data_IF_117013317129
#
_entry.id   IF_117013317129
#
_cell.length_a   1.000
_cell.length_b   1.000
_cell.length_c   1.000
_cell.angle_alpha   90.00
_cell.angle_beta   90.00
_cell.angle_gamma   90.00
#
_symmetry.space_group_name_H-M   'P 1'
#
loop_
_entity.id
_entity.type
_entity.pdbx_description
1 polymer ?
#
# COMPACT_ATOMS: atom_id res chain seq x y z
N UNK A 1 19.04 6.45 14.26
CA UNK A 1 18.14 6.58 13.13
C UNK A 1 18.19 4.98 12.41
N UNK A 2 16.54 4.51 12.08
CA UNK A 2 16.69 3.05 11.85
C UNK A 2 17.38 2.83 10.11
N UNK A 3 18.42 2.08 9.90
CA UNK A 3 18.78 1.92 8.80
C UNK A 3 19.45 0.34 8.22
N UNK A 4 19.21 0.21 6.77
CA UNK A 4 19.52 -0.93 6.12
C UNK A 4 18.40 -2.09 6.46
N UNK A 5 17.64 -1.14 6.37
CA UNK A 5 15.60 -2.89 6.53
C UNK A 5 14.55 -1.89 5.03
N UNK A 6 14.27 -3.06 5.24
CA UNK A 6 13.02 -3.28 4.10
C UNK A 6 11.71 -2.93 4.73
N UNK A 7 11.85 -1.81 4.34
CA UNK A 7 10.14 -1.65 4.99
C UNK A 7 8.65 -1.31 3.84
N UNK A 8 7.80 -2.03 4.29
CA UNK A 8 6.69 -2.12 3.49
C UNK A 8 5.62 -1.27 4.66
N UNK A 9 5.06 0.10 3.64
CA UNK A 9 4.44 1.06 4.19
C UNK A 9 3.00 0.97 3.51
N UNK A 10 1.94 0.86 4.33
CA UNK A 10 0.08 0.64 3.74
C UNK A 10 -0.11 2.12 4.08
N UNK A 11 -0.08 2.48 3.60
CA UNK A 11 -0.40 4.19 3.62
C UNK A 11 -2.37 4.33 3.75
N UNK A 12 -2.99 5.24 3.86
CA UNK A 12 -4.70 5.88 4.33
C UNK A 12 -4.56 6.76 3.05
N UNK A 13 -3.40 7.47 2.09
CA UNK A 13 -3.41 8.16 1.23
C UNK A 13 -2.70 8.11 0.01
N UNK A 14 -2.74 8.78 -1.21
CA UNK A 14 -1.70 8.69 -2.21
C UNK A 14 -0.53 9.38 -2.26
N UNK A 15 0.34 9.20 -2.89
CA UNK A 15 1.99 9.93 -2.74
C UNK A 15 1.45 11.29 -3.12
N UNK A 16 1.29 11.35 -4.06
CA UNK A 16 0.97 12.84 -4.96
C UNK A 16 -0.28 12.79 -4.25
N UNK A 17 -0.80 13.05 -3.01
CA UNK A 17 -1.88 14.09 -2.18
C UNK A 17 -1.43 14.94 -1.58
N UNK A 18 -2.00 15.51 -0.26
CA UNK A 18 -1.33 16.72 -0.19
C UNK A 18 0.23 16.36 0.50
N UNK A 19 1.03 16.43 1.09
CA UNK A 19 1.82 16.05 1.41
C UNK A 19 1.66 15.99 3.16
N UNK A 20 1.87 14.90 4.20
CA UNK A 20 1.62 14.80 5.32
C UNK A 20 2.41 13.77 5.91
N UNK A 21 2.22 13.30 7.23
CA UNK A 21 3.40 12.66 7.84
C UNK A 21 3.75 11.11 7.27
N UNK A 22 2.84 10.40 6.30
CA UNK A 22 3.05 9.26 5.84
C UNK A 22 4.51 9.48 4.69
N UNK A 23 4.14 10.73 4.17
CA UNK A 23 5.25 11.18 3.12
C UNK A 23 6.33 11.54 3.60
N UNK A 24 6.24 12.21 4.96
CA UNK A 24 7.81 12.64 5.01
C UNK A 24 8.72 11.40 6.04
N UNK A 25 7.93 10.85 6.55
CA UNK A 25 8.30 9.51 7.46
C UNK A 25 8.69 8.28 6.46
N UNK A 26 8.13 8.45 5.68
CA UNK A 26 8.82 7.36 4.21
C UNK A 26 10.37 7.66 3.37
N UNK A 27 9.98 9.10 3.07
CA UNK A 27 11.20 9.81 2.72
C UNK A 27 12.35 9.85 3.52
N UNK A 28 12.44 10.29 4.91
CA UNK A 28 13.00 10.47 5.69
C UNK A 28 14.04 9.12 6.03
N UNK A 29 13.05 7.78 6.08
CA UNK A 29 13.50 6.33 6.30
C UNK A 29 14.19 6.18 5.04
N UNK A 30 14.05 6.58 3.59
CA UNK A 30 14.42 6.49 2.88
C UNK A 30 16.02 6.77 1.97
N UNK A 31 15.86 7.88 3.02
CA UNK A 31 17.25 8.61 2.80
C UNK A 31 18.07 8.37 4.20
N UNK A 32 17.64 8.11 4.61
CA UNK A 32 18.84 7.17 5.92
C UNK A 32 19.50 5.71 5.21
N UNK A 33 19.13 5.15 4.62
CA UNK A 33 19.51 3.91 3.41
C UNK A 33 18.70 2.92 4.05
N UNK A 34 17.28 3.39 4.17
CA UNK A 34 16.42 2.08 4.03
C UNK A 34 15.50 1.56 2.78
N UNK A 35 15.57 0.52 2.20
CA UNK A 35 14.49 0.41 0.70
C UNK A 35 13.21 0.43 1.48
N UNK A 36 11.86 1.14 0.71
CA UNK A 36 10.78 1.77 0.93
C UNK A 36 9.92 1.50 0.23
N UNK A 37 8.71 0.81 0.30
CA UNK A 37 7.83 0.51 -0.56
C UNK A 37 6.45 0.93 0.28
N UNK A 38 6.10 2.15 -0.50
CA UNK A 38 4.77 3.25 -0.27
C UNK A 38 3.86 2.29 -1.09
N UNK A 39 2.63 1.60 -0.23
CA UNK A 39 1.13 1.05 -1.11
C UNK A 39 0.47 2.02 -0.75
N UNK A 40 -0.04 2.52 -2.13
CA UNK A 40 -0.59 3.50 -1.81
C UNK A 40 -2.30 3.24 -1.53
N UNK A 41 -3.19 3.94 -0.67
CA UNK A 41 -4.48 3.24 0.04
C UNK A 41 -4.89 2.71 -1.29
N UNK A 42 -5.47 1.38 -1.24
CA UNK A 42 -7.18 1.19 -2.11
C UNK A 42 -8.17 1.88 -2.20
N UNK A 43 -8.32 2.52 -1.44
CA UNK A 43 -9.28 3.94 -1.58
C UNK A 43 -10.83 2.93 -1.99
N UNK A 44 -11.38 2.23 -1.11
CA UNK A 44 -12.80 1.41 -1.16
C UNK A 44 -13.63 2.65 -0.78
N UNK A 45 -13.56 3.86 -1.13
CA UNK A 45 -14.98 4.62 -1.13
C UNK A 45 -15.60 3.82 -2.38
N UNK A 46 -16.78 4.01 -1.92
CA UNK A 46 -18.07 4.06 -3.49
C UNK A 46 -17.54 4.61 -4.44
N UNK A 47 -16.61 4.18 -5.43
CA UNK A 47 -16.93 4.91 -6.65
C UNK A 47 -17.93 5.59 -7.22
N UNK A 48 -17.54 6.85 -7.48
CA UNK A 48 -19.18 7.76 -7.99
C UNK A 48 -18.14 7.40 -9.31
N UNK A 49 -19.37 7.59 -10.26
CA UNK A 49 -19.73 7.79 -11.92
C UNK A 49 -18.80 8.94 -12.07
N UNK A 50 -18.47 9.93 -11.51
CA UNK A 50 -17.09 10.57 -11.62
C UNK A 50 -15.74 10.37 -11.58
N UNK A 51 -15.42 9.37 -11.31
CA UNK A 51 -14.41 9.08 -10.55
C UNK A 51 -13.66 7.40 -11.44
N UNK A 52 -14.75 7.49 -12.70
CA UNK A 52 -14.32 6.41 -14.13
C UNK A 52 -13.20 6.96 -14.75
N UNK A 53 -13.18 8.08 -15.23
CA UNK A 53 -11.19 8.52 -16.27
C UNK A 53 -10.19 8.63 -15.12
N UNK A 54 -10.55 8.88 -13.96
CA UNK A 54 -9.41 8.34 -12.74
C UNK A 54 -8.71 7.02 -12.96
N UNK A 55 -10.02 5.95 -12.51
CA UNK A 55 -10.31 4.58 -13.11
C UNK A 55 -9.21 4.29 -14.21
N UNK A 56 -9.71 5.05 -15.52
CA UNK A 56 -9.33 4.04 -16.97
C UNK A 56 -7.94 4.79 -17.27
N UNK A 57 -7.45 5.83 -16.27
CA UNK A 57 -6.29 6.68 -16.74
C UNK A 57 -5.41 5.54 -15.83
N UNK A 58 -5.37 5.60 -14.82
CA UNK A 58 -4.96 4.66 -13.57
C UNK A 58 -4.59 3.00 -14.36
N UNK A 59 -5.71 2.41 -15.01
CA UNK A 59 -6.00 0.95 -15.55
C UNK A 59 -5.26 0.81 -16.62
N UNK A 60 -5.07 1.92 -17.70
CA UNK A 60 -4.05 2.27 -18.72
C UNK A 60 -2.80 2.64 -18.47
N UNK A 61 -2.03 3.20 -17.38
CA UNK A 61 -0.81 3.33 -16.85
C UNK A 61 -0.33 2.49 -16.03
N UNK A 62 -1.15 1.70 -15.36
CA UNK A 62 -1.11 0.07 -14.77
C UNK A 62 -0.84 -0.79 -15.61
N UNK A 63 -1.15 -0.93 -17.20
CA UNK A 63 -1.06 -1.61 -17.88
C UNK A 63 -0.04 -0.95 -18.99
N UNK A 64 0.78 -0.40 -19.13
CA UNK A 64 1.89 0.65 -19.98
C UNK A 64 3.15 0.56 -19.26
N UNK A 65 3.03 0.26 -17.78
CA UNK A 65 4.33 0.93 -17.18
C UNK A 65 4.43 -0.23 -15.59
N UNK A 66 5.23 -1.42 -15.01
CA UNK A 66 5.48 -1.44 -14.41
C UNK A 66 4.07 -2.17 -13.16
N UNK A 67 2.94 -2.55 -13.41
CA UNK A 67 2.04 -3.27 -12.93
C UNK A 67 1.26 -1.99 -11.62
N UNK A 68 1.63 -1.12 -11.79
CA UNK A 68 1.37 0.38 -10.37
C UNK A 68 2.50 0.41 -9.89
N UNK A 69 3.54 0.08 -10.21
CA UNK A 69 5.02 -0.06 -9.26
C UNK A 69 5.63 0.94 -9.56
N UNK A 70 6.38 2.55 -9.07
CA UNK A 70 7.10 3.14 -9.89
C UNK A 70 8.20 3.36 -8.29
N UNK A 71 9.68 4.19 -8.87
CA UNK A 71 10.62 4.60 -8.02
C UNK A 71 9.84 6.24 -8.44
N UNK A 72 9.81 6.39 -6.62
CA UNK A 72 9.36 8.04 -6.83
C UNK A 72 11.14 8.43 -6.65
N UNK A 73 12.32 7.99 -5.92
CA UNK A 73 13.43 8.52 -5.64
C UNK A 73 14.09 7.09 -4.85
N UNK A 74 15.59 7.42 -4.55
CA UNK A 74 16.07 6.63 -4.97
C UNK A 74 15.70 5.53 -3.10
N UNK A 75 16.07 4.60 -3.10
CA UNK A 75 15.41 3.59 -2.18
C UNK A 75 13.92 3.50 -1.92
N UNK A 76 13.07 4.54 -2.64
CA UNK A 76 11.86 4.83 -1.99
C UNK A 76 10.43 4.41 -3.18
N UNK A 77 9.85 3.37 -3.39
CA UNK A 77 9.29 2.78 -4.08
C UNK A 77 7.57 2.94 -4.47
N UNK A 78 6.70 3.29 -5.25
CA UNK A 78 5.70 3.36 -4.51
C UNK A 78 4.50 2.53 -5.54
N UNK A 79 3.77 1.95 -4.88
CA UNK A 79 2.80 0.97 -5.51
C UNK A 79 1.20 1.24 -4.99
N UNK A 80 0.83 1.52 -6.40
CA UNK A 80 -0.86 1.96 -6.69
C UNK A 80 -1.68 0.77 -6.82
N UNK A 81 -1.92 0.06 -5.88
CA UNK A 81 -2.70 -0.93 -6.18
C UNK A 81 -4.15 -0.66 -6.46
N UNK A 82 -4.74 -1.81 -7.62
CA UNK A 82 -6.04 -1.99 -8.11
C UNK A 82 -7.24 -2.60 -7.35
N UNK A 83 -7.96 -2.58 -6.80
CA UNK A 83 -8.98 -3.17 -5.85
C UNK A 83 -10.39 -3.27 -6.70
N UNK A 84 -11.02 -4.95 -6.43
CA UNK A 84 -12.45 -4.53 -7.28
C UNK A 84 -12.99 -3.95 -5.93
N UNK A 85 -13.95 -3.65 -6.74
CA UNK A 85 -15.31 -2.66 -5.87
C UNK A 85 -16.41 -3.96 -4.93
N UNK A 86 -16.63 -3.19 -4.16
CA UNK A 86 -17.67 -4.75 -3.86
C UNK A 86 -17.01 -4.78 -2.50
N UNK A 87 -16.97 -4.42 -0.89
CA UNK A 87 -16.25 -4.68 0.01
C UNK A 87 -17.22 -5.47 1.07
N UNK A 88 -18.38 -5.88 0.53
CA UNK A 88 -18.94 -6.39 1.08
C UNK A 88 -19.33 -8.32 0.61
N UNK A 89 -18.48 -8.28 -0.90
CA UNK A 89 -18.40 -9.16 -0.65
C UNK A 89 -17.66 -10.39 -0.33
N UNK A 90 -17.55 -11.83 -0.10
CA UNK A 90 -16.64 -12.41 0.42
C UNK A 90 -15.70 -13.33 -0.81
N UNK A 91 -16.19 -12.98 -1.75
CA UNK A 91 -15.82 -13.37 -3.63
C UNK A 91 -14.19 -12.27 -3.50
N UNK A 92 -15.19 -10.84 -3.70
CA UNK A 92 -14.25 -9.31 -3.92
C UNK A 92 -13.40 -9.56 -3.20
N UNK A 93 -13.38 -9.51 -1.77
CA UNK A 93 -12.09 -9.78 -0.31
C UNK A 93 -11.17 -11.23 -1.04
N UNK A 94 -11.91 -12.08 -1.15
CA UNK A 94 -11.02 -13.02 -1.52
C UNK A 94 -10.08 -12.51 -2.69
N UNK A 95 -10.29 -12.22 -3.99
CA UNK A 95 -9.83 -11.92 -5.03
C UNK A 95 -9.02 -10.53 -4.74
N UNK A 96 -8.95 -9.81 -3.89
CA UNK A 96 -8.36 -8.43 -3.67
C UNK A 96 -7.05 -8.80 -3.22
N UNK A 97 -7.62 -9.50 -2.09
CA UNK A 97 -6.62 -10.08 -1.25
C UNK A 97 -5.17 -11.32 -2.30
N UNK A 98 -5.37 -11.91 -2.74
CA UNK A 98 -4.70 -12.77 -3.72
C UNK A 98 -4.20 -11.70 -4.51
N UNK A 99 -4.09 -10.80 -5.37
CA UNK A 99 -3.89 -9.56 -6.30
C UNK A 99 -3.18 -9.39 -5.47
N UNK A 100 -3.23 -9.03 -4.40
CA UNK A 100 -2.18 -7.63 -3.89
C UNK A 100 -1.04 -8.57 -2.93
N UNK A 101 -1.09 -9.67 -2.13
CA UNK A 101 -0.32 -10.79 -2.13
C UNK A 101 0.85 -10.68 -2.97
N UNK A 102 -0.33 -11.45 -4.37
CA UNK A 102 0.35 -11.93 -5.16
C UNK A 102 1.87 -10.95 -5.99
N UNK A 103 0.95 -9.82 -6.39
CA UNK A 103 1.50 -8.00 -6.77
C UNK A 103 2.78 -8.06 -5.41
N UNK A 104 2.52 -7.69 -4.38
CA UNK A 104 3.59 -7.40 -3.39
C UNK A 104 4.71 -8.84 -3.41
N UNK A 105 4.64 -10.09 -3.15
CA UNK A 105 5.45 -11.16 -3.12
C UNK A 105 6.23 -11.13 -4.70
N UNK A 106 5.96 -10.77 -5.73
CA UNK A 106 6.71 -10.71 -7.60
C UNK A 106 7.84 -9.52 -7.26
N UNK A 107 7.19 -8.25 -6.56
CA UNK A 107 8.35 -7.35 -6.48
C UNK A 107 9.19 -7.55 -5.38
N UNK A 108 8.80 -7.75 -3.73
CA UNK A 108 9.34 -8.08 -2.80
C UNK A 108 10.59 -9.23 -3.68
N UNK A 109 10.43 -10.30 -4.45
CA UNK A 109 11.34 -11.30 -4.87
C UNK A 109 12.29 -10.53 -5.83
N UNK A 110 12.00 -9.26 -6.57
CA UNK A 110 12.15 -8.79 -7.94
C UNK A 110 13.72 -8.35 -7.04
N UNK A 111 13.05 -7.41 -6.36
CA UNK A 111 14.23 -6.52 -5.41
C UNK A 111 15.33 -6.86 -4.52
N UNK A 112 14.40 -8.15 -4.28
CA UNK A 112 15.23 -8.76 -2.76
C UNK A 112 14.72 -8.26 -1.74
N UNK A 113 13.44 -7.92 -1.11
CA UNK A 113 12.97 -7.76 0.05
C UNK A 113 12.79 -9.08 0.94
N UNK A 114 13.32 -9.28 2.03
CA UNK A 114 12.87 -10.51 2.84
C UNK A 114 12.04 -10.02 4.25
N UNK A 115 11.62 -10.79 4.61
CA UNK A 115 10.87 -10.16 6.00
C UNK A 115 10.78 -8.97 6.53
N UNK A 116 10.18 -7.54 5.66
CA UNK A 116 10.00 -6.20 5.59
C UNK A 116 9.57 -6.28 7.08
N UNK A 117 9.79 -4.89 7.65
CA UNK A 117 9.54 -4.35 8.21
C UNK A 117 8.04 -3.75 8.03
N UNK A 118 6.77 -3.91 8.39
CA UNK A 118 5.27 -3.64 7.76
C UNK A 118 5.40 -1.93 8.85
N UNK A 119 5.03 -0.88 7.99
CA UNK A 119 4.28 -0.17 8.66
C UNK A 119 3.06 0.05 8.15
N UNK A 120 2.05 0.04 9.51
CA UNK A 120 0.91 0.99 8.49
C UNK A 120 0.37 1.60 9.02
N UNK A 121 -0.53 2.37 8.31
CA UNK A 121 -2.10 3.42 8.51
C UNK A 121 -3.04 3.14 8.48
N UNK A 122 -3.08 2.06 7.85
CA UNK A 122 -4.77 1.44 7.96
C UNK A 122 -4.74 0.30 8.13
N UNK A 123 -5.60 -0.44 9.37
CA UNK A 123 -5.63 -1.58 10.32
C UNK A 123 -6.83 -2.10 9.63
N UNK A 124 -7.19 -2.14 8.15
CA UNK A 124 -8.42 -2.57 7.83
C UNK A 124 -8.06 -4.03 7.37
N UNK A 125 -9.89 -4.53 7.48
CA UNK A 125 -9.51 -6.11 7.62
C UNK A 125 -8.48 -6.94 6.25
N UNK A 126 -8.31 -6.33 4.81
CA UNK A 126 -7.50 -6.24 4.25
C UNK A 126 -6.37 -6.63 4.34
N UNK A 127 -5.39 -5.04 4.43
CA UNK A 127 -4.12 -4.75 4.90
C UNK A 127 -3.87 -5.76 6.19
N UNK A 128 -4.87 -5.93 6.95
CA UNK A 128 -4.40 -7.31 8.45
C UNK A 128 -3.89 -8.94 7.82
N UNK A 129 -4.93 -9.06 7.03
CA UNK A 129 -5.13 -10.71 6.29
C UNK A 129 -3.58 -10.58 5.28
N UNK A 130 -3.10 -9.59 4.73
CA UNK A 130 -1.81 -9.29 3.69
C UNK A 130 -0.84 -9.33 4.84
N UNK A 131 -0.59 -8.48 5.36
CA UNK A 131 0.06 -8.51 6.76
C UNK A 131 0.83 -10.33 7.29
N UNK A 132 -0.24 -11.05 7.73
CA UNK A 132 0.17 -12.25 8.08
C UNK A 132 0.08 -13.42 7.51
N UNK A 133 0.23 -12.86 6.07
CA UNK A 133 0.45 -13.69 5.17
C UNK A 133 2.19 -13.27 4.71
N UNK A 134 2.43 -12.14 4.77
CA UNK A 134 3.64 -12.11 4.38
C UNK A 134 4.73 -12.15 5.64
N UNK A 135 4.42 -12.50 6.99
CA UNK A 135 5.31 -12.67 7.58
C UNK A 135 6.22 -11.74 8.06
N UNK A 136 5.94 -10.84 8.21
CA UNK A 136 6.94 -9.84 8.54
C UNK A 136 7.75 -9.95 9.72
N UNK A 137 9.13 -9.45 10.30
CA UNK A 137 9.63 -9.28 11.09
C UNK A 137 9.40 -8.78 12.43
N UNK A 138 8.58 -6.98 12.06
CA UNK A 138 8.32 -6.07 13.10
C UNK A 138 7.14 -5.83 12.18
N UNK A 139 5.68 -5.47 12.44
CA UNK A 139 4.72 -4.75 12.37
C UNK A 139 4.49 -3.27 13.02
N UNK A 140 4.47 -2.08 12.61
CA UNK A 140 4.36 -1.06 13.54
C UNK A 140 2.87 -0.56 12.90
N UNK A 141 1.97 -0.42 14.07
CA UNK A 141 0.65 0.61 13.59
C UNK A 141 0.68 1.56 14.33
N UNK A 142 0.76 3.03 13.10
CA UNK A 142 0.91 4.09 13.46
C UNK A 142 -0.56 4.72 13.27
N UNK A 143 -1.22 4.91 14.69
CA UNK A 143 -2.40 5.41 14.87
C UNK A 143 -2.61 6.85 14.68
N UNK A 144 -2.88 7.17 13.68
CA UNK A 144 -2.97 8.59 13.29
C UNK A 144 -4.60 9.15 13.48
N UNK A 145 -5.48 8.32 13.70
CA UNK A 145 -7.30 8.64 13.95
C UNK A 145 -7.74 7.61 14.92
N UNK A 146 -9.07 7.45 15.27
CA UNK A 146 -9.86 6.34 16.01
C UNK A 146 -10.41 5.73 14.50
N UNK A 147 -9.72 4.96 13.92
CA UNK A 147 -10.45 4.41 12.85
C UNK A 147 -11.82 3.28 13.31
N UNK A 148 -11.22 3.20 14.37
CA UNK A 148 -12.29 1.69 14.87
C UNK A 148 -13.61 2.79 15.23
N UNK A 149 -13.64 4.37 15.51
CA UNK A 149 -14.96 4.96 15.98
C UNK A 149 -15.71 5.25 14.41
N UNK A 150 -14.72 5.05 13.81
CA UNK A 150 -15.26 6.08 11.98
C UNK A 150 -15.92 4.95 11.49
N UNK A 151 -15.30 3.38 11.63
CA UNK A 151 -16.18 2.60 10.44
C UNK A 151 -17.16 1.91 10.72
N UNK A 152 -18.43 2.11 10.59
CA UNK A 152 -19.51 1.30 10.99
C UNK A 152 -19.08 -0.15 10.34
N UNK A 153 -19.76 -0.89 11.43
CA UNK A 153 -19.54 -2.58 11.27
C UNK A 153 -19.95 -2.88 9.95
#
# INVERSE_FOLDING_TARGET
MLRGHDILCFSSIDWQFIWQGHQEIMSTLAAAGNRVLFVENTGVRRLKFRDLSRVRDRLRNWRRGTKGFREERENLYVYSPIVLPFPYSGVAKRINKWLMVRALRRWMAAIGFRRPLVWTFLPTPLVRDVIRVLDPELTVYYCIDDLASSSTA
#
